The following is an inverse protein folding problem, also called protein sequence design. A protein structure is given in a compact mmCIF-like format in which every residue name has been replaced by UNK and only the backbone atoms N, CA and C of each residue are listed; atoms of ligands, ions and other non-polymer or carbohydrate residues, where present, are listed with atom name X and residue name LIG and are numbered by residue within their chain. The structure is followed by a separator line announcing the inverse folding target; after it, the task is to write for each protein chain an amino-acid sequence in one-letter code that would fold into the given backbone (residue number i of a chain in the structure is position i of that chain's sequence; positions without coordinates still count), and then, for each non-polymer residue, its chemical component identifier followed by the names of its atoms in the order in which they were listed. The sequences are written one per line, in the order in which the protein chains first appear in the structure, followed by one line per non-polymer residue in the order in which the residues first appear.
data_IF_183314079118
#
_entry.id   IF_183314079118
#
_cell.length_a   1.000
_cell.length_b   1.000
_cell.length_c   1.000
_cell.angle_alpha   90.00
_cell.angle_beta   90.00
_cell.angle_gamma   90.00
#
_symmetry.space_group_name_H-M   'P 1'
#
loop_
_entity.id
_entity.type
_entity.pdbx_description
1 polymer ?
#
# COMPACT_ATOMS: atom_id res chain seq x y z
N UNK A 1 -7.29 1.73 -17.33
CA UNK A 1 -6.76 3.35 -18.37
C UNK A 1 -6.28 3.89 -17.22
N UNK A 2 -4.88 3.90 -16.57
CA UNK A 2 -4.16 4.74 -15.77
C UNK A 2 -3.63 5.86 -16.90
N UNK A 3 -4.15 6.56 -17.59
CA UNK A 3 -3.20 7.01 -18.93
C UNK A 3 -3.11 8.77 -18.02
N UNK A 4 -2.58 9.53 -17.71
CA UNK A 4 -1.94 10.68 -18.38
C UNK A 4 -1.45 11.22 -16.69
N UNK A 5 -1.38 11.18 -15.53
CA UNK A 5 -0.41 11.64 -15.01
C UNK A 5 0.92 11.53 -14.43
N UNK A 6 1.08 10.16 -14.31
CA UNK A 6 1.87 9.19 -13.67
C UNK A 6 2.75 8.48 -14.44
N UNK A 7 2.23 8.23 -15.92
CA UNK A 7 2.79 7.38 -16.83
C UNK A 7 4.73 7.64 -17.07
N UNK A 8 5.28 8.65 -17.15
CA UNK A 8 6.39 9.25 -17.65
C UNK A 8 7.55 8.90 -16.21
N UNK A 9 7.22 8.84 -15.63
CA UNK A 9 7.91 8.87 -14.24
C UNK A 9 8.18 7.57 -12.87
N UNK A 10 7.14 6.94 -13.33
CA UNK A 10 6.60 5.35 -12.52
C UNK A 10 7.08 4.21 -12.92
N UNK A 11 8.55 3.58 -11.93
CA UNK A 11 8.91 2.27 -12.35
C UNK A 11 7.45 1.39 -11.70
N UNK A 12 6.95 0.63 -12.74
CA UNK A 12 5.68 -0.39 -12.49
C UNK A 12 6.16 -1.76 -13.06
N UNK A 13 5.94 -2.65 -12.29
CA UNK A 13 5.70 -4.41 -12.48
C UNK A 13 4.95 -5.10 -11.85
N UNK A 14 4.35 -5.63 -12.35
CA UNK A 14 3.24 -7.02 -11.95
C UNK A 14 3.55 -7.63 -11.93
N UNK A 15 3.73 -8.58 -10.47
CA UNK A 15 4.08 -9.83 -10.37
C UNK A 15 2.70 -10.83 -10.23
N UNK A 16 2.36 -12.22 -11.10
CA UNK A 16 1.46 -13.00 -10.96
C UNK A 16 2.50 -14.06 -10.22
N UNK A 17 1.64 -14.59 -8.86
CA UNK A 17 1.93 -16.40 -8.43
C UNK A 17 1.12 -17.48 -9.44
N UNK A 18 2.08 -18.19 -10.03
CA UNK A 18 1.11 -19.17 -10.26
C UNK A 18 1.15 -20.60 -9.32
N UNK A 19 0.13 -20.89 -9.42
CA UNK A 19 -0.53 -22.06 -8.01
C UNK A 19 -1.18 -23.07 -9.08
N UNK A 20 -0.03 -24.23 -8.44
CA UNK A 20 -0.04 -25.85 -9.17
C UNK A 20 -1.76 -25.96 -8.73
N UNK A 21 -2.43 -26.45 -9.58
CA UNK A 21 -4.13 -26.90 -8.87
C UNK A 21 -3.89 -28.46 -9.24
N UNK A 22 -3.32 -28.94 -7.96
CA UNK A 22 -3.44 -30.44 -8.41
C UNK A 22 -4.93 -31.27 -8.37
N UNK A 23 -5.49 -32.16 -9.59
CA UNK A 23 -6.99 -32.60 -9.55
C UNK A 23 -7.12 -33.64 -8.34
N UNK A 24 -7.19 -33.57 -7.32
CA UNK A 24 -7.33 -34.66 -6.59
C UNK A 24 -8.08 -33.59 -5.14
N UNK A 25 -8.90 -33.45 -5.09
CA UNK A 25 -9.50 -33.14 -3.92
C UNK A 25 -9.60 -33.87 -2.95
N UNK A 26 -8.59 -34.09 -1.91
CA UNK A 26 -8.77 -34.87 -0.69
C UNK A 26 -8.92 -33.87 0.49
N UNK A 27 -9.77 -34.23 1.29
CA UNK A 27 -10.26 -33.07 2.38
C UNK A 27 -9.63 -32.70 2.84
N UNK A 28 -8.35 -33.44 3.50
CA UNK A 28 -7.03 -32.63 3.71
C UNK A 28 -6.63 -31.55 3.27
N UNK A 29 -6.33 -31.06 1.96
CA UNK A 29 -6.14 -30.26 0.64
C UNK A 29 -7.34 -28.94 1.32
N UNK A 30 -8.28 -28.95 1.54
CA UNK A 30 -9.35 -27.89 1.20
C UNK A 30 -8.80 -26.90 2.61
N UNK A 31 -7.82 -26.84 3.38
CA UNK A 31 -7.15 -26.15 4.40
C UNK A 31 -6.10 -25.59 4.09
N UNK A 32 -5.65 -26.68 3.17
CA UNK A 32 -3.92 -26.24 2.73
C UNK A 32 -3.90 -25.55 2.05
N UNK A 33 -2.95 -24.31 2.14
CA UNK A 33 -2.69 -23.31 1.30
C UNK A 33 -2.02 -24.12 -0.38
N UNK A 34 -2.81 -23.33 -1.60
CA UNK A 34 -1.98 -24.13 -2.59
C UNK A 34 -0.93 -23.50 -2.98
N UNK A 35 -0.04 -24.82 -3.27
CA UNK A 35 1.35 -24.32 -3.54
C UNK A 35 2.03 -23.55 -4.94
N UNK A 36 2.91 -22.48 -5.02
CA UNK A 36 3.43 -21.85 -5.44
C UNK A 36 3.86 -22.27 -6.84
N UNK A 37 3.76 -22.55 -8.12
CA UNK A 37 4.81 -23.44 -8.85
C UNK A 37 5.24 -22.58 -9.92
N UNK A 38 4.65 -21.25 -9.79
CA UNK A 38 5.80 -20.49 -10.90
C UNK A 38 5.21 -19.06 -10.54
N UNK A 39 6.46 -17.71 -11.16
CA UNK A 39 6.03 -16.49 -10.85
C UNK A 39 6.30 -15.87 -12.41
N UNK A 40 5.08 -15.30 -12.77
CA UNK A 40 5.37 -14.35 -14.12
C UNK A 40 5.72 -12.80 -13.25
N UNK A 41 6.28 -12.55 -14.18
CA UNK A 41 6.91 -10.63 -13.78
C UNK A 41 6.73 -10.10 -15.08
N UNK A 42 5.61 -9.27 -15.02
CA UNK A 42 5.44 -8.12 -16.34
C UNK A 42 5.94 -6.65 -16.23
N UNK A 43 7.00 -6.28 -16.96
CA UNK A 43 7.48 -4.70 -16.41
C UNK A 43 6.16 -4.24 -17.34
N UNK A 44 5.46 -2.99 -16.72
CA UNK A 44 4.20 -2.39 -16.96
C UNK A 44 4.75 -1.00 -17.97
N UNK A 45 5.13 -0.36 -16.81
CA UNK A 45 5.85 0.87 -17.56
C UNK A 45 7.47 0.93 -16.70
N UNK A 46 8.11 2.17 -17.17
CA UNK A 46 9.64 2.82 -16.62
C UNK A 46 10.53 1.23 -16.76
N UNK A 47 11.72 1.49 -16.02
CA UNK A 47 12.54 0.20 -15.97
C UNK A 47 12.70 0.49 -14.24
N UNK A 48 11.28 -0.87 -13.89
CA UNK A 48 11.44 -1.14 -12.31
C UNK A 48 12.92 -2.35 -12.22
N UNK A 49 13.34 -2.25 -10.71
CA UNK A 49 14.49 -2.94 -10.61
C UNK A 49 13.89 -4.30 -10.03
N UNK A 50 14.20 -5.04 -11.04
CA UNK A 50 13.61 -6.52 -10.55
C UNK A 50 14.13 -7.14 -9.59
N UNK A 51 15.43 -6.72 -8.80
CA UNK A 51 15.62 -7.24 -7.48
C UNK A 51 14.68 -6.98 -6.16
N UNK A 52 14.02 -5.92 -6.80
CA UNK A 52 12.73 -5.99 -5.56
C UNK A 52 11.31 -5.89 -5.96
N UNK A 53 11.30 -6.19 -6.75
CA UNK A 53 9.60 -6.91 -7.46
C UNK A 53 9.27 -7.52 -6.56
N UNK A 54 8.25 -7.54 -5.69
CA UNK A 54 7.34 -8.37 -4.66
C UNK A 54 6.26 -8.20 -4.22
N UNK A 55 5.65 -8.99 -3.89
CA UNK A 55 3.68 -8.81 -3.85
C UNK A 55 3.76 -8.72 -2.28
N UNK A 56 4.62 -8.78 -1.44
CA UNK A 56 4.42 -8.39 0.20
C UNK A 56 4.61 -6.78 0.28
N UNK A 57 4.80 -5.83 -0.91
CA UNK A 57 4.54 -4.22 -0.81
C UNK A 57 3.14 -4.21 -0.59
N UNK A 58 2.27 -4.75 -1.42
CA UNK A 58 0.96 -4.56 -1.57
C UNK A 58 0.21 -5.31 -0.69
N UNK A 59 0.61 -6.78 -0.32
CA UNK A 59 0.20 -7.42 1.06
C UNK A 59 0.25 -6.49 2.32
N UNK A 60 1.42 -5.80 2.41
CA UNK A 60 1.82 -5.06 3.63
C UNK A 60 0.88 -4.00 3.77
N UNK A 61 0.76 -3.14 2.73
CA UNK A 61 -0.13 -1.93 2.63
C UNK A 61 -1.64 -2.33 2.58
N UNK A 62 -2.22 -3.40 2.27
CA UNK A 62 -3.43 -3.97 2.00
C UNK A 62 -3.65 -4.48 3.55
N UNK A 63 -2.49 -4.92 4.35
CA UNK A 63 -3.33 -5.22 6.06
C UNK A 63 -2.65 -3.67 7.01
N UNK A 64 -1.79 -2.88 6.45
CA UNK A 64 -1.71 -1.43 6.69
C UNK A 64 -3.55 -1.00 6.56
N UNK A 65 -3.95 -0.89 5.57
CA UNK A 65 -5.57 -0.51 5.14
C UNK A 65 -6.63 -1.29 6.37
N UNK A 66 -6.61 -2.46 6.23
CA UNK A 66 -7.40 -3.20 6.92
C UNK A 66 -7.33 -2.67 8.27
N UNK A 67 -6.07 -2.58 9.00
CA UNK A 67 -5.89 -1.94 10.36
C UNK A 67 -6.27 -0.66 10.80
N UNK A 68 -6.31 0.25 9.47
CA UNK A 68 -6.59 1.74 10.09
C UNK A 68 -8.19 1.46 9.31
N UNK A 69 -8.36 1.07 8.52
CA UNK A 69 -10.28 1.58 7.88
C UNK A 69 -10.78 0.28 8.14
N UNK A 70 -12.15 0.39 9.32
CA UNK A 70 -13.10 -0.30 9.47
C UNK A 70 -13.83 -0.99 8.17
N UNK A 71 -13.61 -0.05 7.39
CA UNK A 71 -14.14 -0.02 5.78
C UNK A 71 -14.00 -1.53 4.82
N UNK A 72 -12.37 -1.58 5.59
CA UNK A 72 -12.01 -3.28 4.76
C UNK A 72 -11.72 -3.77 6.06
N UNK A 73 -12.01 -4.10 7.06
CA UNK A 73 -12.14 -5.18 8.11
C UNK A 73 -13.19 -6.03 7.34
N UNK A 74 -12.62 -7.68 7.78
CA UNK A 74 -13.76 -8.31 7.12
C UNK A 74 -14.30 -8.88 8.25
N UNK A 75 -15.94 -8.91 7.94
CA UNK A 75 -17.10 -9.84 9.14
C UNK A 75 -17.15 -8.68 10.14
N UNK A 76 -17.45 -7.29 9.31
CA UNK A 76 -17.99 -6.37 9.88
C UNK A 76 -19.02 -5.48 8.57
N UNK A 77 -19.66 -4.72 9.89
CA UNK A 77 -20.92 -3.90 9.17
C UNK A 77 -20.49 -2.53 9.09
N UNK A 78 -18.93 -2.50 8.77
CA UNK A 78 -17.97 -1.44 8.47
C UNK A 78 -18.18 -0.83 6.67
N UNK A 79 -18.92 -1.30 5.90
CA UNK A 79 -19.12 -1.33 4.23
C UNK A 79 -19.72 0.60 4.18
N UNK A 80 -19.37 1.07 2.92
CA UNK A 80 -20.00 2.03 2.50
C UNK A 80 -20.87 1.84 1.27
N UNK A 81 -22.26 2.34 1.91
CA UNK A 81 -23.58 2.47 0.92
C UNK A 81 -23.42 3.12 -0.40
N UNK A 82 -22.42 3.99 -0.62
CA UNK A 82 -22.54 4.82 -1.61
C UNK A 82 -20.78 4.77 -1.86
N UNK A 83 -20.63 4.21 -3.54
CA UNK A 83 -18.76 3.94 -3.87
C UNK A 83 -18.26 5.23 -3.99
N UNK A 84 -18.65 6.87 -3.84
CA UNK A 84 -18.19 8.13 -4.06
C UNK A 84 -17.55 8.30 -1.90
N UNK A 85 -18.21 8.10 -1.27
CA UNK A 85 -17.82 7.90 0.13
C UNK A 85 -16.92 6.48 0.26
N UNK A 86 -16.97 5.85 -0.38
CA UNK A 86 -15.76 4.62 -0.26
C UNK A 86 -14.39 5.59 -0.75
N UNK A 87 -14.42 6.03 -1.70
CA UNK A 87 -13.25 6.47 -2.39
C UNK A 87 -12.82 7.69 -1.86
N UNK A 88 -13.92 8.58 -1.31
CA UNK A 88 -13.66 9.52 0.20
C UNK A 88 -12.81 9.43 1.30
N UNK A 89 -13.01 8.20 1.33
CA UNK A 89 -12.25 7.64 2.91
C UNK A 89 -11.22 7.12 2.94
N UNK A 90 -10.70 6.21 1.11
CA UNK A 90 -9.36 5.93 0.78
C UNK A 90 -8.61 6.85 0.38
N UNK A 91 -9.18 7.78 0.17
CA UNK A 91 -8.16 9.09 -0.11
C UNK A 91 -7.65 9.74 1.38
N UNK A 92 -8.60 10.19 1.75
CA UNK A 92 -8.60 10.46 3.18
C UNK A 92 -7.63 9.36 3.90
N UNK A 93 -7.36 8.19 4.13
CA UNK A 93 -6.51 7.35 4.85
C UNK A 93 -5.04 7.40 3.92
N UNK A 94 -5.11 7.40 2.94
CA UNK A 94 -4.01 8.08 1.99
C UNK A 94 -3.46 9.34 2.15
N UNK A 95 -3.94 10.21 2.53
CA UNK A 95 -3.88 11.49 3.20
C UNK A 95 -3.14 11.68 4.44
N UNK A 96 -3.60 10.76 4.97
CA UNK A 96 -3.13 10.89 6.51
C UNK A 96 -2.15 9.68 6.46
N UNK A 97 -1.75 8.66 5.46
CA UNK A 97 -0.62 7.52 5.93
C UNK A 97 0.37 8.80 5.33
N UNK A 98 0.68 9.43 4.08
CA UNK A 98 1.55 10.22 3.60
C UNK A 98 2.10 11.16 4.25
N UNK A 99 0.97 12.19 4.58
CA UNK A 99 1.58 13.11 5.27
C UNK A 99 1.51 13.70 6.81
N UNK A 100 0.81 12.69 7.05
CA UNK A 100 0.81 12.98 9.09
C UNK A 100 1.17 12.00 9.67
N UNK A 101 1.44 10.45 9.33
CA UNK A 101 2.00 9.82 9.61
C UNK A 101 3.34 9.16 9.91
N UNK A 102 4.03 9.13 10.92
CA UNK A 102 5.49 8.90 10.56
C UNK A 102 6.04 7.42 10.53
N UNK A 103 6.74 7.22 9.81
CA UNK A 103 7.05 5.84 9.38
C UNK A 103 8.56 5.24 10.11
N UNK A 104 9.28 4.33 10.33
CA UNK A 104 10.34 3.98 10.84
C UNK A 104 11.45 3.62 10.44
N UNK A 105 10.65 2.62 8.93
CA UNK A 105 11.56 2.85 7.59
C UNK A 105 12.44 3.86 7.06
N UNK A 106 11.58 5.49 7.32
CA UNK A 106 12.29 6.46 6.48
C UNK A 106 12.74 7.64 8.18
N UNK A 107 13.07 7.10 8.71
CA UNK A 107 13.61 7.73 10.04
C UNK A 107 15.06 7.85 9.62
N UNK A 108 15.68 9.64 9.44
CA UNK A 108 16.88 9.52 9.86
C UNK A 108 17.80 9.87 10.75
N UNK A 109 19.21 8.87 10.94
CA UNK A 109 19.37 9.11 11.94
C UNK A 109 21.02 10.61 12.17
N UNK A 110 20.34 11.23 13.19
CA UNK A 110 20.96 12.62 13.39
C UNK A 110 22.90 12.02 13.77
N UNK A 111 23.66 13.34 13.91
CA UNK A 111 24.91 13.19 14.28
C UNK A 111 24.57 12.88 15.70
N UNK A 112 24.07 13.70 16.08
CA UNK A 112 23.92 13.47 17.97
C UNK A 112 23.27 11.75 18.83
N UNK A 113 23.22 10.75 17.09
CA UNK A 113 22.81 9.81 17.67
C UNK A 113 21.19 9.13 17.51
N UNK A 114 20.39 10.43 17.52
CA UNK A 114 18.87 10.64 17.74
C UNK A 114 18.27 10.20 16.67
N UNK A 115 17.10 10.11 16.28
CA UNK A 115 16.57 10.12 14.96
C UNK A 115 15.37 11.00 15.28
N UNK A 116 15.29 11.64 13.58
CA UNK A 116 14.13 12.33 13.30
C UNK A 116 13.30 11.29 12.54
N UNK A 117 11.89 11.62 12.78
CA UNK A 117 10.77 10.53 12.52
C UNK A 117 10.27 11.47 11.03
N UNK A 118 9.90 10.84 10.08
CA UNK A 118 9.38 11.36 8.88
C UNK A 118 8.50 10.64 8.25
N UNK A 119 7.32 11.38 7.39
CA UNK A 119 6.77 10.69 6.80
C UNK A 119 6.98 10.62 5.71
N UNK A 120 6.24 9.95 4.69
CA UNK A 120 6.84 9.49 2.94
C UNK A 120 6.22 10.63 2.26
N UNK A 121 6.06 11.76 2.46
CA UNK A 121 5.90 13.56 2.28
C UNK A 121 6.92 13.89 2.07
N UNK A 122 7.35 13.36 3.65
CA UNK A 122 8.80 14.25 3.98
C UNK A 122 9.86 13.69 3.15
N UNK A 123 9.94 12.49 3.20
CA UNK A 123 10.90 11.96 2.20
C UNK A 123 10.70 11.98 0.70
N UNK A 124 9.90 12.17 0.36
CA UNK A 124 9.62 12.48 -1.37
C UNK A 124 9.92 14.36 -0.98
N UNK A 125 10.10 15.01 -0.33
CA UNK A 125 10.22 16.46 -0.57
C UNK A 125 8.75 16.86 -0.96
N UNK A 126 7.94 16.55 -0.46
CA UNK A 126 6.69 16.94 -0.59
C UNK A 126 6.40 18.33 0.81
N UNK A 127 7.09 17.71 1.61
CA UNK A 127 6.34 18.42 3.03
C UNK A 127 7.41 18.69 3.64
N UNK A 128 7.54 19.40 4.50
CA UNK A 128 8.78 19.95 5.30
C UNK A 128 8.52 19.48 6.94
N UNK A 129 7.58 19.02 7.21
CA UNK A 129 7.28 18.39 8.72
C UNK A 129 6.02 17.16 8.89
N UNK A 130 5.76 16.49 9.80
CA UNK A 130 4.72 15.56 9.89
C UNK A 130 3.54 16.47 10.36
N UNK A 131 2.47 15.96 9.39
CA UNK A 131 1.00 16.91 9.14
C UNK A 131 0.57 16.51 10.56
N UNK A 132 -0.39 17.79 11.12
CA UNK A 132 -1.40 17.40 12.11
C UNK A 132 -3.00 16.73 11.37
N UNK A 133 -3.80 16.20 11.94
CA UNK A 133 -5.00 16.23 11.75
C UNK A 133 -5.50 17.41 11.45
N UNK A 134 -5.55 18.47 12.27
CA UNK A 134 -5.89 19.67 11.51
C UNK A 134 -5.83 20.35 10.78
N UNK A 135 -4.19 20.15 10.62
CA UNK A 135 -3.93 20.60 8.93
C UNK A 135 -4.51 19.78 7.76
N UNK A 136 -4.97 18.38 7.85
CA UNK A 136 -5.66 17.67 6.99
C UNK A 136 -7.21 18.04 7.12
N UNK A 137 -7.86 18.81 8.01
CA UNK A 137 -9.04 19.22 8.15
C UNK A 137 -9.44 20.64 7.44
N UNK A 138 -8.47 21.54 7.77
CA UNK A 138 -8.12 22.49 7.22
C UNK A 138 -8.09 22.85 5.61
N UNK A 139 -7.86 21.58 4.97
CA UNK A 139 -7.30 21.54 3.73
C UNK A 139 -9.02 21.75 2.76
N UNK A 140 -10.37 21.35 3.80
CA UNK A 140 -11.80 21.70 3.34
C UNK A 140 -12.04 22.56 3.52
N UNK A 141 -11.54 23.97 3.81
CA UNK A 141 -12.05 24.88 4.00
C UNK A 141 -11.43 25.87 3.16
#
# INVERSE_FOLDING_TARGET
MVDGLWAENIDYAMLHKIYGGGPETTPERTYSPAQCTGIDIRVIAGDPDMSRVSTSYVERQNLTMRMGMRRFTRLTNGFSKKIEFHAHAVSLNFLYYNFARAHQSLRVKNTDGTFTKRSPAMAAGIADHIWSTWEIAELLD
#
